data_IF_499519206029
#
_entry.id   IF_499519206029
#
_cell.length_a   1.000
_cell.length_b   1.000
_cell.length_c   1.000
_cell.angle_alpha   90.00
_cell.angle_beta   90.00
_cell.angle_gamma   90.00
#
_symmetry.space_group_name_H-M   'P 1'
#
loop_
_entity.id
_entity.type
_entity.pdbx_description
1 polymer ?
#
# COMPACT_ATOMS: atom_id res chain seq x y z
N UNK A 1 7.83 -25.41 6.02
CA UNK A 1 7.12 -24.45 6.60
C UNK A 1 7.62 -23.18 5.85
N UNK A 2 6.25 -21.82 5.79
CA UNK A 2 7.20 -20.47 5.24
C UNK A 2 5.76 -19.23 5.79
N UNK A 3 6.91 -18.54 6.58
CA UNK A 3 6.24 -17.36 6.84
C UNK A 3 6.06 -16.39 6.31
N UNK A 4 4.87 -15.44 5.94
CA UNK A 4 4.48 -14.63 4.98
C UNK A 4 4.12 -13.48 5.89
N UNK A 5 4.99 -12.40 5.56
CA UNK A 5 4.35 -11.65 6.78
C UNK A 5 3.80 -10.35 5.73
N UNK A 6 2.74 -9.98 6.19
CA UNK A 6 1.77 -9.10 5.02
C UNK A 6 1.98 -7.72 5.32
N UNK A 7 1.64 -6.69 4.55
CA UNK A 7 1.74 -5.05 5.31
C UNK A 7 0.83 -4.60 5.64
N UNK A 8 -0.82 -5.30 5.09
CA UNK A 8 -1.91 -5.19 6.07
C UNK A 8 -3.21 -6.40 5.38
N UNK A 9 -4.13 -6.35 6.12
CA UNK A 9 -5.03 -7.42 5.78
C UNK A 9 -6.54 -6.62 5.13
N UNK A 10 -5.96 -6.52 4.00
CA UNK A 10 -7.12 -5.88 2.79
C UNK A 10 -7.98 -6.40 1.98
N UNK A 11 -9.13 -6.20 1.40
CA UNK A 11 -9.77 -7.14 0.15
C UNK A 11 -8.86 -6.92 -1.12
N UNK A 12 -7.49 -5.96 -0.87
CA UNK A 12 -7.09 -5.80 -2.12
C UNK A 12 -6.26 -6.61 -2.30
N UNK A 13 -5.79 -7.69 -1.65
CA UNK A 13 -5.24 -8.96 -1.46
C UNK A 13 -5.84 -10.13 -1.49
N UNK A 14 -7.09 -9.92 -1.86
CA UNK A 14 -8.04 -11.33 -2.03
C UNK A 14 -7.60 -12.30 -3.19
N UNK A 15 -6.75 -12.06 -3.95
CA UNK A 15 -6.24 -13.34 -4.73
C UNK A 15 -5.52 -14.08 -3.99
N UNK A 16 -4.75 -13.57 -2.73
CA UNK A 16 -3.49 -14.10 -1.82
C UNK A 16 -4.84 -15.07 -0.84
N UNK A 17 -5.47 -14.12 -0.66
CA UNK A 17 -6.40 -15.33 0.63
C UNK A 17 -7.11 -15.96 -0.24
N UNK A 18 -7.43 -16.02 -1.64
CA UNK A 18 -8.31 -16.54 -2.27
C UNK A 18 -7.24 -18.17 -2.41
N UNK A 19 -5.85 -17.90 -2.68
CA UNK A 19 -5.00 -19.18 -2.94
C UNK A 19 -4.64 -19.83 -1.43
N UNK A 20 -4.94 -18.97 -0.36
CA UNK A 20 -5.03 -19.64 1.06
C UNK A 20 -6.02 -20.76 1.36
N UNK A 21 -7.39 -20.03 1.22
CA UNK A 21 -8.45 -20.92 1.70
C UNK A 21 -8.94 -21.99 0.33
N UNK A 22 -8.10 -21.27 -0.42
CA UNK A 22 -8.50 -23.26 -1.88
C UNK A 22 -7.63 -24.17 -1.21
N UNK A 23 -6.41 -23.53 -0.34
CA UNK A 23 -5.48 -24.55 -0.26
C UNK A 23 -4.30 -24.85 -1.21
N UNK A 24 -4.28 -24.01 -2.21
CA UNK A 24 -2.86 -23.93 -3.68
C UNK A 24 -1.78 -24.30 -2.97
N UNK A 25 -1.46 -23.04 -1.63
CA UNK A 25 -0.12 -23.67 -1.42
C UNK A 25 0.13 -24.77 -0.76
N UNK A 26 -0.83 -25.49 0.02
CA UNK A 26 -0.45 -27.07 0.77
C UNK A 26 -0.30 -27.93 -0.52
N UNK A 27 -1.06 -27.68 -1.48
CA UNK A 27 -0.72 -28.48 -2.89
C UNK A 27 0.18 -28.58 -3.38
N UNK A 28 1.21 -27.20 -3.53
CA UNK A 28 2.73 -27.08 -3.70
C UNK A 28 3.50 -27.30 -2.66
N UNK A 29 3.38 -28.18 -1.15
CA UNK A 29 3.89 -28.66 -0.19
C UNK A 29 4.29 -27.79 0.41
N UNK A 30 3.80 -26.04 0.40
CA UNK A 30 3.75 -25.15 1.52
C UNK A 30 2.79 -25.25 2.23
N UNK A 31 3.72 -25.51 3.79
CA UNK A 31 2.91 -25.06 5.36
C UNK A 31 3.03 -23.27 5.40
N UNK A 32 1.72 -22.44 4.93
CA UNK A 32 2.52 -21.41 5.16
C UNK A 32 1.75 -20.38 6.35
N UNK A 33 2.19 -19.92 7.31
CA UNK A 33 1.81 -18.96 8.19
C UNK A 33 1.80 -17.72 7.72
N UNK A 34 0.49 -17.10 7.81
CA UNK A 34 -0.14 -15.52 7.68
C UNK A 34 0.32 -14.39 8.65
N UNK A 35 1.17 -13.58 8.71
CA UNK A 35 1.08 -12.59 9.75
C UNK A 35 1.06 -11.42 9.57
N UNK A 36 0.59 -10.40 9.85
CA UNK A 36 -0.05 -9.22 9.41
C UNK A 36 1.51 -8.19 10.37
N UNK A 37 1.91 -7.33 9.80
CA UNK A 37 3.01 -6.81 10.07
C UNK A 37 2.65 -5.68 9.93
N UNK A 38 1.16 -5.00 10.14
CA UNK A 38 0.61 -3.21 10.02
C UNK A 38 1.67 -2.71 9.19
N UNK A 39 2.42 -2.62 8.27
CA UNK A 39 2.80 -1.80 7.65
C UNK A 39 4.33 -1.70 7.07
N UNK A 40 5.01 -1.43 5.67
CA UNK A 40 6.30 -2.08 5.05
C UNK A 40 7.22 -1.96 5.92
N UNK A 41 7.76 -1.18 6.55
CA UNK A 41 8.81 -0.51 7.42
C UNK A 41 8.41 -1.88 8.46
N UNK A 42 7.93 -2.08 9.14
CA UNK A 42 7.70 -3.63 10.43
C UNK A 42 7.64 -5.01 9.30
N UNK A 43 7.31 -4.87 8.38
CA UNK A 43 6.99 -6.80 7.60
C UNK A 43 8.83 -6.77 7.02
N UNK A 44 9.62 -5.30 6.82
CA UNK A 44 11.06 -5.38 6.12
C UNK A 44 11.62 -5.70 7.29
N UNK A 45 11.61 -4.91 8.51
CA UNK A 45 12.15 -5.73 9.80
C UNK A 45 12.08 -6.99 9.97
N UNK A 46 11.18 -7.39 10.01
CA UNK A 46 10.69 -9.16 10.20
C UNK A 46 11.58 -9.93 8.46
N UNK A 47 11.37 -9.35 8.03
CA UNK A 47 12.00 -9.93 6.88
C UNK A 47 13.76 -10.11 6.82
N UNK A 48 13.81 -9.09 7.23
CA UNK A 48 15.52 -8.94 7.36
C UNK A 48 16.09 -9.40 8.33
N UNK A 49 15.59 -9.28 9.95
CA UNK A 49 15.29 -10.15 11.06
C UNK A 49 15.50 -11.11 10.95
N UNK A 50 15.03 -12.24 9.95
CA UNK A 50 14.76 -13.90 10.04
C UNK A 50 13.46 -13.79 10.43
N UNK A 51 12.67 -13.29 11.09
CA UNK A 51 11.32 -13.07 11.73
C UNK A 51 10.11 -13.82 10.67
N UNK A 52 10.45 -13.44 9.36
CA UNK A 52 9.85 -13.56 8.16
C UNK A 52 10.33 -14.16 7.10
N UNK A 53 10.01 -15.25 6.32
CA UNK A 53 10.67 -15.89 5.22
C UNK A 53 10.55 -15.08 3.52
N UNK A 54 8.77 -14.36 3.58
CA UNK A 54 8.57 -13.73 2.99
C UNK A 54 8.15 -12.75 3.08
N UNK A 55 8.41 -11.09 2.51
CA UNK A 55 7.57 -9.89 2.77
C UNK A 55 6.48 -9.76 1.75
N UNK A 56 5.37 -9.33 2.01
CA UNK A 56 4.54 -8.92 0.73
C UNK A 56 4.15 -7.08 1.21
N UNK A 57 4.55 -6.73 0.45
CA UNK A 57 4.44 -5.24 0.93
C UNK A 57 5.00 -4.75 -0.50
N UNK A 58 4.54 -2.90 -0.23
CA UNK A 58 4.97 -1.89 -0.98
C UNK A 58 6.48 -2.43 -1.52
N UNK A 59 6.58 -2.38 -3.18
CA UNK A 59 8.14 -2.54 -3.62
C UNK A 59 9.15 -1.72 -3.79
N UNK A 60 8.37 -0.57 -3.14
CA UNK A 60 9.55 0.08 -2.74
C UNK A 60 10.41 -0.06 -1.70
N UNK A 61 9.97 -0.47 -0.64
CA UNK A 61 10.45 -0.88 0.31
C UNK A 61 12.01 -1.97 0.24
N UNK A 62 12.08 -2.74 -0.72
CA UNK A 62 13.42 -3.53 -1.81
C UNK A 62 14.07 -2.56 -1.72
N UNK A 63 13.78 -1.37 -2.91
CA UNK A 63 14.65 -0.05 -3.13
C UNK A 63 15.43 0.45 -2.05
N UNK A 64 14.65 0.74 -0.58
CA UNK A 64 15.70 1.39 0.47
C UNK A 64 16.16 0.26 1.07
N UNK A 65 16.24 -0.98 1.50
CA UNK A 65 16.91 -1.57 2.06
C UNK A 65 18.19 -1.75 0.84
N UNK A 66 18.06 -1.58 -0.26
CA UNK A 66 19.26 -1.98 -1.44
C UNK A 66 19.94 -0.49 -0.97
N UNK A 67 19.24 0.57 -1.15
CA UNK A 67 20.44 2.13 -1.34
C UNK A 67 21.13 2.26 0.15
N UNK A 68 20.49 1.79 1.66
CA UNK A 68 20.78 1.60 2.73
C UNK A 68 22.34 0.86 2.90
N UNK A 69 22.72 -0.11 1.82
CA UNK A 69 23.69 -0.58 1.66
C UNK A 69 22.94 -2.14 2.49
N UNK A 70 22.26 -2.58 2.84
CA UNK A 70 22.07 -4.05 2.81
C UNK A 70 22.55 -4.64 2.21
N UNK A 71 23.65 -6.05 2.49
CA UNK A 71 24.42 -7.09 2.18
C UNK A 71 23.66 -7.91 1.42
N UNK A 72 22.25 -8.09 2.30
CA UNK A 72 21.60 -9.58 2.55
C UNK A 72 20.07 -8.60 1.74
N UNK A 73 20.26 -7.59 0.59
CA UNK A 73 18.81 -6.84 0.47
C UNK A 73 17.69 -7.58 0.43
N UNK A 74 16.77 -7.36 0.39
CA UNK A 74 15.55 -7.71 -0.12
C UNK A 74 15.37 -7.68 -2.04
N UNK A 75 14.83 -8.42 -2.37
CA UNK A 75 14.16 -8.65 -3.94
C UNK A 75 12.90 -9.07 -4.00
N UNK A 76 12.17 -8.34 -4.85
CA UNK A 76 11.44 -8.37 -5.47
C UNK A 76 10.92 -9.93 -6.44
N UNK A 77 10.30 -10.73 -6.14
CA UNK A 77 10.07 -11.73 -7.29
C UNK A 77 9.18 -12.14 -7.46
N UNK A 78 7.97 -11.60 -7.34
CA UNK A 78 6.54 -12.48 -7.75
C UNK A 78 5.60 -10.57 -7.33
N UNK A 79 4.61 -10.31 -8.16
CA UNK A 79 4.00 -8.95 -8.46
C UNK A 79 2.65 -9.60 -8.11
N UNK A 80 1.73 -8.99 -7.05
CA UNK A 80 0.39 -9.37 -7.01
C UNK A 80 -0.42 -8.12 -7.14
N UNK A 81 -0.36 -7.10 -7.11
CA UNK A 81 -1.31 -5.50 -7.35
C UNK A 81 -0.30 -4.57 -8.25
N UNK A 82 -1.12 -4.53 -9.56
CA UNK A 82 -0.13 -3.84 -10.61
C UNK A 82 -0.33 -2.17 -10.55
N UNK A 83 -1.60 -2.10 -10.16
CA UNK A 83 -1.74 -0.32 -9.54
C UNK A 83 -2.17 -0.32 -8.51
N UNK A 84 -2.54 1.23 -7.85
CA UNK A 84 -3.06 2.00 -6.77
C UNK A 84 -3.90 1.25 -6.90
N UNK A 85 -4.85 1.07 -5.18
CA UNK A 85 -5.80 0.56 -5.26
C UNK A 85 -6.74 1.31 -3.96
N UNK A 86 -6.18 2.76 -4.19
CA UNK A 86 -6.79 3.48 -3.22
C UNK A 86 -7.58 4.83 -4.15
N UNK A 87 -8.69 5.44 -3.17
CA UNK A 87 -9.01 6.55 -4.20
C UNK A 87 -9.10 7.84 -3.08
N UNK A 88 -9.11 8.94 -3.91
CA UNK A 88 -9.46 10.53 -3.69
C UNK A 88 -10.59 10.41 -3.16
N UNK A 89 -11.12 10.59 -2.11
CA UNK A 89 -12.79 11.03 -1.35
C UNK A 89 -12.62 12.50 -1.08
N UNK A 90 -13.04 13.10 -1.52
CA UNK A 90 -13.54 14.71 -1.34
C UNK A 90 -14.57 14.70 -0.10
N UNK A 91 -14.51 15.84 0.82
CA UNK A 91 -15.40 16.44 2.16
C UNK A 91 -16.75 16.77 0.99
N UNK A 92 -16.56 17.22 -0.21
CA UNK A 92 -17.94 17.65 -0.82
C UNK A 92 -18.48 17.21 -2.35
N UNK A 93 -19.35 17.06 -2.86
CA UNK A 93 -19.27 16.62 -3.97
C UNK A 93 -18.82 17.18 -5.30
N UNK A 94 -17.87 16.83 -5.57
CA UNK A 94 -17.38 17.61 -7.15
C UNK A 94 -17.29 16.57 -8.42
N UNK A 95 -18.47 16.94 -9.29
CA UNK A 95 -18.67 16.66 -10.73
C UNK A 95 -17.63 16.78 -11.10
N UNK A 96 -16.98 17.44 -11.44
CA UNK A 96 -15.35 17.95 -12.90
C UNK A 96 -13.96 17.93 -11.71
N UNK A 97 -13.95 16.99 -10.95
CA UNK A 97 -12.68 17.38 -10.02
C UNK A 97 -11.35 17.11 -10.87
N UNK A 98 -10.53 18.12 -10.24
CA UNK A 98 -9.98 18.18 -11.24
C UNK A 98 -8.15 18.24 -10.27
N UNK A 99 -6.93 17.31 -10.39
CA UNK A 99 -5.92 17.17 -9.73
C UNK A 99 -5.41 18.75 -9.17
N UNK A 100 -5.65 19.72 -9.76
CA UNK A 100 -4.82 20.65 -9.45
C UNK A 100 -6.31 21.86 -8.42
N UNK A 101 -7.21 21.16 -8.13
CA UNK A 101 -7.90 21.39 -7.51
C UNK A 101 -7.67 20.84 -5.99
N UNK A 102 -6.45 20.30 -6.17
CA UNK A 102 -6.31 20.16 -4.41
C UNK A 102 -5.12 21.29 -3.85
N UNK A 103 -4.55 22.15 -4.79
CA UNK A 103 -3.68 23.74 -4.73
C UNK A 103 -4.64 24.25 -2.94
N UNK A 104 -3.45 24.25 -2.00
CA UNK A 104 -3.95 24.78 -0.72
C UNK A 104 -5.09 23.87 0.29
N UNK A 105 -5.19 22.85 -0.17
CA UNK A 105 -5.70 22.08 0.62
C UNK A 105 -5.37 21.22 1.69
N UNK A 106 -6.06 20.77 2.58
CA UNK A 106 -5.68 19.72 3.56
C UNK A 106 -6.08 18.38 3.32
N UNK A 107 -4.82 17.14 3.02
CA UNK A 107 -5.68 15.65 2.93
C UNK A 107 -4.94 15.26 3.57
N UNK A 108 -5.98 14.26 4.44
CA UNK A 108 -4.99 12.81 5.54
C UNK A 108 -4.59 12.18 4.23
N UNK A 109 -3.23 12.18 4.29
CA UNK A 109 -2.61 11.23 2.74
C UNK A 109 -2.24 10.25 3.33
N UNK A 110 -1.85 9.39 2.58
CA UNK A 110 -1.60 7.95 2.62
C UNK A 110 -0.42 7.27 3.46
N UNK A 111 -0.17 6.60 4.10
CA UNK A 111 0.86 5.77 4.97
C UNK A 111 2.33 6.80 4.56
N UNK A 112 2.95 7.39 5.78
CA UNK A 112 4.34 8.00 5.35
C UNK A 112 5.10 6.96 5.47
N UNK A 113 6.01 7.53 4.02
CA UNK A 113 7.22 6.26 3.84
C UNK A 113 6.35 5.11 3.28
N UNK A 114 5.62 4.99 2.75
CA UNK A 114 5.15 3.64 2.01
C UNK A 114 4.17 3.91 0.79
N UNK A 115 4.08 3.34 -0.28
CA UNK A 115 3.62 3.07 -1.32
C UNK A 115 1.83 4.20 -1.77
N UNK A 116 1.53 4.16 -0.79
CA UNK A 116 0.44 5.13 -0.67
C UNK A 116 1.02 6.43 -1.01
N UNK A 117 1.81 6.74 -0.74
CA UNK A 117 2.21 8.04 -0.20
C UNK A 117 3.39 8.23 -1.35
N UNK A 118 3.90 7.57 -2.02
CA UNK A 118 4.97 7.70 -3.10
C UNK A 118 3.55 7.99 -4.58
N UNK A 119 2.97 7.40 -4.54
CA UNK A 119 1.68 7.12 -5.53
C UNK A 119 1.52 8.52 -5.38
N UNK A 120 0.45 9.21 -4.35
CA UNK A 120 -0.23 9.70 -4.03
C UNK A 120 0.98 11.64 -4.84
N UNK A 121 2.12 11.53 -4.10
CA UNK A 121 3.06 12.33 -4.47
C UNK A 121 3.63 12.70 -5.86
N UNK A 122 3.39 11.19 -6.54
CA UNK A 122 3.56 10.99 -7.88
C UNK A 122 2.79 11.74 -8.42
N UNK A 123 1.72 11.75 -8.34
CA UNK A 123 0.44 12.02 -9.32
C UNK A 123 0.44 13.52 -9.08
N UNK A 124 0.29 14.24 -7.93
CA UNK A 124 0.23 15.48 -7.55
C UNK A 124 1.49 16.17 -8.19
N UNK A 125 2.82 15.36 -8.56
CA UNK A 125 3.73 15.93 -9.23
C UNK A 125 3.75 16.30 -10.65
N UNK A 126 3.26 14.88 -11.52
CA UNK A 126 2.22 15.01 -12.43
C UNK A 126 1.48 16.21 -13.23
N UNK A 127 0.87 16.57 -12.19
CA UNK A 127 -0.09 17.64 -12.42
C UNK A 127 0.90 18.76 -11.77
N UNK A 128 1.85 19.14 -11.75
CA UNK A 128 2.63 20.47 -11.32
C UNK A 128 2.16 21.04 -9.87
N UNK A 129 2.28 20.18 -9.15
CA UNK A 129 1.75 19.62 -7.11
C UNK A 129 2.96 19.77 -7.34
N UNK A 130 3.79 20.64 -6.33
CA UNK A 130 4.50 20.05 -5.01
C UNK A 130 4.00 19.55 -3.84
N UNK A 131 4.13 18.56 -3.19
CA UNK A 131 3.48 18.22 -2.52
C UNK A 131 3.60 18.93 -1.03
N UNK A 132 4.53 19.08 -1.03
CA UNK A 132 5.32 19.77 0.06
C UNK A 132 5.01 21.47 0.61
N UNK A 133 4.78 21.83 -0.72
CA UNK A 133 4.51 23.69 -0.97
C UNK A 133 2.83 23.76 -0.99
N UNK A 134 2.45 23.07 -1.67
CA UNK A 134 1.59 23.40 -2.30
C UNK A 134 -0.36 22.71 -1.85
N UNK A 135 0.02 22.00 -0.72
CA UNK A 135 -0.92 21.28 -0.21
C UNK A 135 -0.36 20.56 1.30
N UNK A 136 -1.39 20.68 2.58
CA UNK A 136 -1.59 20.20 3.72
C UNK A 136 -1.68 18.64 3.76
N UNK A 137 -0.49 17.78 3.60
CA UNK A 137 -1.25 16.86 3.88
C UNK A 137 -0.60 15.82 4.69
N UNK A 138 -1.63 15.97 5.77
CA UNK A 138 -1.69 15.06 7.33
C UNK A 138 -1.56 14.09 7.47
N UNK A 139 -0.32 13.20 7.48
CA UNK A 139 0.58 11.75 7.96
C UNK A 139 0.43 11.51 9.40
N UNK A 140 -0.40 11.82 10.00
CA UNK A 140 0.03 11.65 11.89
C UNK A 140 -1.24 10.71 11.88
N UNK A 141 -2.12 10.24 11.21
CA UNK A 141 -3.11 9.45 11.48
C UNK A 141 -2.85 7.60 10.98
N UNK A 142 -2.70 6.83 12.00
CA UNK A 142 -2.50 6.02 11.57
C UNK A 142 -2.89 4.84 10.39
N UNK A 143 -2.59 4.24 9.78
CA UNK A 143 -2.78 3.17 8.34
C UNK A 143 -4.19 2.40 8.73
N UNK A 144 -5.21 2.56 8.29
CA UNK A 144 -6.74 2.11 8.19
C UNK A 144 -7.67 2.91 9.37
N UNK A 145 -6.91 4.38 9.71
CA UNK A 145 -7.86 4.55 10.64
C UNK A 145 -8.41 6.16 9.97
N UNK A 146 -7.86 6.44 8.78
CA UNK A 146 -7.90 7.70 8.42
C UNK A 146 -9.89 8.16 7.92
N UNK A 147 -10.14 6.92 7.27
CA UNK A 147 -11.51 6.62 7.12
C UNK A 147 -12.43 7.18 8.16
N UNK A 148 -12.12 6.24 9.64
CA UNK A 148 -12.49 6.90 10.88
C UNK A 148 -12.35 8.37 10.74
N UNK A 149 -11.35 9.44 10.72
CA UNK A 149 -11.30 9.95 11.42
C UNK A 149 -11.55 11.68 10.53
N UNK A 150 -11.47 11.03 9.43
CA UNK A 150 -12.10 12.07 7.98
C UNK A 150 -13.44 12.82 8.57
N UNK A 151 -14.17 12.15 8.82
CA UNK A 151 -15.62 13.00 8.92
C UNK A 151 -16.02 14.08 10.13
N UNK A 152 -14.58 13.79 11.33
CA UNK A 152 -14.44 14.73 12.29
C UNK A 152 -13.25 15.67 12.09
N UNK A 153 -12.53 15.44 11.49
CA UNK A 153 -11.17 16.67 10.94
C UNK A 153 -11.72 17.93 10.28
N UNK A 154 -10.97 18.29 9.66
CA UNK A 154 -10.83 19.34 9.28
C UNK A 154 -10.20 19.55 7.32
N UNK A 155 -9.91 18.12 7.00
CA UNK A 155 -9.29 18.13 6.16
C UNK A 155 -9.99 17.68 4.85
N UNK A 156 -10.16 18.44 3.72
CA UNK A 156 -10.73 18.34 2.52
C UNK A 156 -11.20 17.72 2.07
N UNK A 157 -9.64 16.52 1.89
CA UNK A 157 -10.15 14.82 1.30
C UNK A 157 -9.08 14.42 2.03
N UNK A 158 -9.56 12.69 1.50
CA UNK A 158 -9.35 11.63 2.13
C UNK A 158 -8.66 10.68 1.34
N UNK A 159 -7.23 10.02 1.59
CA UNK A 159 -6.76 8.60 0.69
C UNK A 159 -6.95 7.33 1.13
N UNK A 160 -8.35 7.02 0.98
CA UNK A 160 -8.62 5.71 1.10
C UNK A 160 -8.11 4.01 0.29
N UNK A 161 -8.76 3.29 1.09
CA UNK A 161 -8.61 2.13 0.18
C UNK A 161 -10.05 1.66 0.27
N UNK A 162 -10.72 0.41 -0.74
CA UNK A 162 -11.77 -0.38 -0.39
C UNK A 162 -11.25 -1.44 0.68
N UNK A 163 -12.88 -1.16 1.71
CA UNK A 163 -14.08 -1.09 1.87
C UNK A 163 -13.79 0.41 2.22
N UNK A 164 -13.45 0.83 2.60
CA UNK A 164 -13.44 2.17 3.09
C UNK A 164 -14.02 3.90 2.66
N UNK A 165 -13.56 3.32 1.33
CA UNK A 165 -13.97 4.63 0.62
C UNK A 165 -15.11 4.65 0.47
N UNK A 166 -15.91 3.62 -0.03
CA UNK A 166 -17.11 3.02 -0.21
C UNK A 166 -18.10 3.45 0.93
N UNK A 167 -17.45 3.13 1.95
CA UNK A 167 -18.03 3.35 3.31
C UNK A 167 -18.47 4.73 4.02
N UNK A 168 -17.74 5.62 3.23
CA UNK A 168 -17.59 7.17 3.81
C UNK A 168 -18.95 7.88 2.56
N UNK A 169 -18.71 7.07 1.42
CA UNK A 169 -19.76 7.24 0.35
C UNK A 169 -21.50 7.06 0.61
N UNK A 170 -21.68 5.90 1.21
CA UNK A 170 -22.56 5.26 2.14
C UNK A 170 -23.06 5.51 3.18
N UNK A 171 -22.46 6.32 4.11
CA UNK A 171 -22.69 7.11 5.44
C UNK A 171 -22.92 8.58 4.93
N UNK A 172 -23.02 8.91 3.16
CA UNK A 172 -22.43 10.14 3.21
C UNK A 172 -21.49 11.48 4.37
N UNK A 173 -20.86 10.55 4.61
CA UNK A 173 -19.64 10.99 4.84
C UNK A 173 -17.95 11.53 3.55
N UNK A 174 -18.28 11.73 2.21
CA UNK A 174 -17.15 12.02 1.80
C UNK A 174 -18.14 11.03 0.18
N UNK A 175 -17.08 11.86 -0.78
CA UNK A 175 -17.29 11.53 -1.95
C UNK A 175 -16.14 10.91 -3.33
N UNK A 176 -16.15 9.65 -3.28
CA UNK A 176 -15.50 9.26 -4.24
C UNK A 176 -15.36 10.06 -5.64
N UNK A 177 -13.77 10.80 -5.90
CA UNK A 177 -13.50 11.80 -6.84
C UNK A 177 -12.75 11.42 -7.94
N UNK A 178 -11.99 10.86 -7.67
CA UNK A 178 -10.69 10.17 -8.46
C UNK A 178 -10.08 8.65 -7.70
N UNK A 179 -9.84 7.93 -8.77
CA UNK A 179 -8.74 6.61 -8.58
C UNK A 179 -7.31 7.14 -8.87
N UNK A 180 -6.57 6.87 -8.00
CA UNK A 180 -5.22 6.76 -7.74
C UNK A 180 -4.17 5.66 -8.79
N UNK A 181 -5.53 4.78 -8.59
CA UNK A 181 -4.56 3.64 -9.60
C UNK A 181 -5.07 3.86 -11.21
N UNK A 182 -5.93 4.86 -11.46
CA UNK A 182 -6.42 4.88 -13.02
C UNK A 182 -4.98 5.99 -13.43
N UNK A 183 -5.01 6.92 -12.18
CA UNK A 183 -4.20 8.33 -12.94
C UNK A 183 -2.53 7.96 -12.65
N UNK A 184 -2.21 6.96 -11.76
CA UNK A 184 -0.98 6.86 -12.00
C UNK A 184 -0.27 6.03 -12.71
N UNK A 185 -1.67 4.90 -13.53
CA UNK A 185 -1.47 3.64 -14.16
C UNK A 185 -0.81 2.76 -13.81
N UNK A 186 -0.03 1.84 -14.70
CA UNK A 186 0.45 0.84 -14.06
C UNK A 186 1.98 0.64 -13.40
N UNK A 187 2.05 0.11 -11.97
CA UNK A 187 2.94 0.44 -11.04
C UNK A 187 2.96 -1.28 -10.20
N UNK A 188 3.92 -1.52 -10.00
CA UNK A 188 4.69 -2.67 -8.79
C UNK A 188 4.31 -2.22 -8.01
N UNK A 189 2.86 -2.52 -7.03
CA UNK A 189 2.49 -1.56 -6.09
C UNK A 189 1.97 -2.68 -4.72
N UNK A 190 1.81 -3.96 -4.86
CA UNK A 190 2.53 -4.42 -3.53
C UNK A 190 2.70 -6.06 -4.47
N UNK A 191 4.15 -6.30 -3.96
CA UNK A 191 5.10 -7.70 -4.23
C UNK A 191 5.42 -8.40 -3.33
N UNK A 192 5.64 -9.91 -3.98
CA UNK A 192 6.59 -10.30 -2.49
C UNK A 192 8.20 -10.34 -3.01
N UNK A 193 8.41 -10.30 -1.58
CA UNK A 193 10.26 -10.38 -1.29
C UNK A 193 10.63 -10.67 -0.73
N UNK A 194 11.64 -11.33 -0.85
CA UNK A 194 12.53 -12.47 -0.15
C UNK A 194 14.48 -11.70 -0.24
N UNK A 195 14.78 -12.28 1.37
CA UNK A 195 16.24 -11.86 1.24
C UNK A 195 16.77 -12.54 -0.08
N UNK A 196 17.98 -11.91 -0.68
CA UNK A 196 18.87 -12.48 -1.75
C UNK A 196 19.47 -13.81 -1.09
N UNK A 197 19.80 -14.08 -0.17
CA UNK A 197 20.59 -15.20 0.54
C UNK A 197 19.01 -16.61 0.47
N UNK A 198 17.52 -16.09 0.97
CA UNK A 198 16.55 -16.94 0.97
C UNK A 198 16.28 -17.45 -0.70
N UNK A 199 15.73 -16.24 -1.23
CA UNK A 199 15.51 -16.89 -2.97
C UNK A 199 16.62 -17.94 -3.52
N UNK A 200 18.43 -18.02 -3.23
CA UNK A 200 19.50 -18.91 -3.40
C UNK A 200 19.64 -19.87 -2.56
N UNK A 201 18.94 -19.96 -1.39
CA UNK A 201 18.67 -21.30 -0.68
C UNK A 201 17.48 -22.31 -1.24
N UNK A 202 16.02 -21.53 -1.68
CA UNK A 202 15.21 -22.11 -1.59
C UNK A 202 14.08 -21.97 -2.85
N UNK A 203 15.24 -22.23 -4.25
CA UNK A 203 14.62 -21.65 -5.41
C UNK A 203 13.02 -22.36 -5.53
N UNK A 204 12.92 -23.40 -5.10
CA UNK A 204 11.58 -24.21 -4.99
C UNK A 204 10.28 -24.03 -4.83
N UNK A 205 10.57 -23.23 -3.57
CA UNK A 205 9.95 -22.01 -2.94
C UNK A 205 9.08 -21.38 -3.75
N UNK A 206 10.27 -20.40 -4.52
CA UNK A 206 9.83 -19.06 -5.34
C UNK A 206 9.03 -19.71 -6.57
N UNK A 207 9.80 -20.34 -7.32
CA UNK A 207 8.99 -21.07 -8.05
C UNK A 207 7.44 -21.35 -8.41
#
# INVERSE_FOLDING_TARGET
PVTLNEVAHSIFYAPQYAAIELGYFKEEGIALTLVNGAGADKVMTALISGDADIGFMGSEASIYTYANGSEDYAVNFAQLTQRAGNFLVSRTPQEDFQWEDLAGKKVLGGRKGGMPQLVFEYILKKHNLDPAADLDIDQSINFGLTAAAFPSSDADYSVEFEPFATTLETEGNGYVVASLGEESGYVPYTAYSAKTSYLKTNPEIIQ
#
